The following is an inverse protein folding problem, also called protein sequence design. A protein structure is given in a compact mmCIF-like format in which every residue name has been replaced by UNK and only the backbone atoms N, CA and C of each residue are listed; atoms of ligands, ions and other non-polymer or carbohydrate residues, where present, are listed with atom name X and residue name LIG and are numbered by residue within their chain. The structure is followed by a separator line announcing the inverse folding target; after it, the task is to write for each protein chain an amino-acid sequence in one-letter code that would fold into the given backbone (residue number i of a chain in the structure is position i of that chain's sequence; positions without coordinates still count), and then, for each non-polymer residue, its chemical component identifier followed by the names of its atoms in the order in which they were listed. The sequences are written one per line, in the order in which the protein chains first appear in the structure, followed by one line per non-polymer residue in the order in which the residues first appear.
data_IF_127195259268
#
_entry.id   IF_127195259268
#
_cell.length_a   1.000
_cell.length_b   1.000
_cell.length_c   1.000
_cell.angle_alpha   90.00
_cell.angle_beta   90.00
_cell.angle_gamma   90.00
#
_symmetry.space_group_name_H-M   'P 1'
#
loop_
_entity.id
_entity.type
_entity.pdbx_description
1 polymer ?
#
# COMPACT_ATOMS: atom_id res chain seq x y z
N UNK A 1 1.85 -15.76 -5.29
CA UNK A 1 2.79 -15.66 -6.32
C UNK A 1 3.82 -14.23 -5.99
N UNK A 2 3.35 -13.44 -5.76
CA UNK A 2 4.28 -12.53 -4.95
C UNK A 2 5.43 -12.45 -4.20
N UNK A 3 5.49 -13.68 -3.20
CA UNK A 3 6.68 -14.21 -2.13
C UNK A 3 7.43 -14.81 -2.97
N UNK A 4 7.05 -15.35 -3.84
CA UNK A 4 8.06 -16.37 -4.73
C UNK A 4 9.01 -15.23 -5.79
N UNK A 5 8.36 -14.31 -6.60
CA UNK A 5 9.01 -12.86 -7.01
C UNK A 5 9.97 -12.17 -5.91
N UNK A 6 9.98 -11.74 -5.11
CA UNK A 6 9.85 -11.13 -4.01
C UNK A 6 11.17 -12.19 -3.26
N UNK A 7 11.05 -13.14 -3.28
CA UNK A 7 12.57 -14.32 -2.74
C UNK A 7 13.55 -14.23 -3.67
N UNK A 8 13.21 -13.90 -4.73
CA UNK A 8 14.56 -13.94 -6.63
C UNK A 8 14.61 -12.36 -6.51
N UNK A 9 14.38 -11.48 -5.81
CA UNK A 9 14.85 -10.09 -5.95
C UNK A 9 16.38 -9.78 -5.18
N UNK A 10 17.22 -8.58 -5.21
CA UNK A 10 17.97 -8.28 -4.51
C UNK A 10 17.49 -8.10 -3.16
N UNK A 11 16.29 -7.53 -2.91
CA UNK A 11 15.61 -6.88 -1.48
C UNK A 11 14.98 -8.02 -0.83
N UNK A 12 14.99 -9.23 -1.25
CA UNK A 12 14.89 -10.55 -0.58
C UNK A 12 14.75 -10.37 0.98
N UNK A 13 15.48 -9.85 1.79
CA UNK A 13 15.91 -9.43 2.85
C UNK A 13 15.29 -8.35 3.56
N UNK A 14 14.56 -7.84 2.89
CA UNK A 14 13.85 -6.44 2.74
C UNK A 14 12.28 -7.22 3.55
N UNK A 15 11.17 -6.41 3.99
CA UNK A 15 9.79 -6.04 3.90
C UNK A 15 8.86 -6.82 2.59
N UNK A 16 8.39 -7.60 2.72
CA UNK A 16 7.79 -7.71 1.88
C UNK A 16 5.93 -7.57 2.33
N UNK A 17 5.51 -6.70 1.52
CA UNK A 17 4.21 -6.03 2.02
C UNK A 17 3.07 -6.59 0.80
N UNK A 18 2.00 -7.39 1.31
CA UNK A 18 1.15 -7.21 0.15
C UNK A 18 -0.74 -6.80 1.00
N UNK A 19 -1.14 -6.20 -0.46
CA UNK A 19 -2.27 -5.45 0.21
C UNK A 19 -3.66 -6.18 -0.94
N UNK A 20 -4.35 -5.94 -0.76
CA UNK A 20 -5.97 -6.73 -1.81
C UNK A 20 -6.60 -5.36 -1.45
N UNK A 21 -6.93 -4.74 -3.24
CA UNK A 21 -7.01 -3.30 -2.83
C UNK A 21 -8.78 -3.09 -3.05
N UNK A 22 -8.81 -4.32 -3.17
CA UNK A 22 -10.69 -4.77 -3.48
C UNK A 22 -11.83 -3.38 -3.17
N UNK A 23 -12.72 -3.34 -3.64
CA UNK A 23 -13.67 -2.68 -4.07
C UNK A 23 -14.36 -1.76 -2.85
N UNK A 24 -14.14 -2.12 -1.58
CA UNK A 24 -14.90 -1.60 -0.27
C UNK A 24 -13.83 -0.90 -0.06
N UNK A 25 -12.52 -0.23 -0.27
CA UNK A 25 -11.78 0.38 0.62
C UNK A 25 -11.52 1.72 0.06
N UNK A 26 -12.30 1.76 -1.26
CA UNK A 26 -11.37 2.92 -2.49
C UNK A 26 -11.23 4.28 -1.93
N UNK A 27 -11.78 4.55 -0.94
CA UNK A 27 -12.17 5.99 -0.30
C UNK A 27 -11.07 5.72 0.75
N UNK A 28 -10.16 4.65 1.09
CA UNK A 28 -9.28 5.03 2.57
C UNK A 28 -7.94 4.11 2.09
N UNK A 29 -7.66 3.90 0.49
CA UNK A 29 -6.64 3.32 -0.10
C UNK A 29 -5.62 4.08 -0.12
N UNK A 30 -5.76 5.50 0.10
CA UNK A 30 -4.98 6.68 -0.23
C UNK A 30 -4.39 6.72 1.21
N UNK A 31 -5.11 6.74 2.29
CA UNK A 31 -4.36 6.91 3.91
C UNK A 31 -3.81 5.53 4.17
N UNK A 32 -4.46 4.80 3.25
CA UNK A 32 -3.74 3.14 3.91
C UNK A 32 -2.13 3.20 3.00
N UNK A 33 -2.10 3.89 1.49
CA UNK A 33 -0.89 3.44 0.77
C UNK A 33 0.28 4.48 1.65
N UNK A 34 -0.54 5.77 2.10
CA UNK A 34 0.24 6.82 2.20
C UNK A 34 0.70 7.17 3.82
N UNK A 35 -0.13 6.61 4.46
CA UNK A 35 -0.36 7.15 5.94
C UNK A 35 -1.29 8.23 6.01
N UNK A 36 -1.64 7.74 7.89
CA UNK A 36 -2.82 8.93 7.81
C UNK A 36 -2.11 9.82 9.49
N UNK A 37 -1.89 10.87 9.52
CA UNK A 37 -1.68 11.88 10.85
C UNK A 37 -3.18 11.68 11.40
N UNK A 38 -2.98 11.78 12.74
CA UNK A 38 -4.42 12.10 13.60
C UNK A 38 -5.08 13.82 13.20
N UNK A 39 -6.20 13.42 13.00
CA UNK A 39 -6.67 14.57 13.01
C UNK A 39 -7.34 15.16 11.52
N UNK A 40 -6.49 13.86 10.28
CA UNK A 40 -6.67 14.22 9.12
C UNK A 40 -8.07 14.02 8.93
N UNK A 41 -8.54 13.71 9.04
CA UNK A 41 -10.69 13.51 9.43
C UNK A 41 -10.96 13.05 10.56
N UNK A 42 -12.60 13.08 10.62
CA UNK A 42 -13.28 12.91 12.18
C UNK A 42 -12.86 11.27 12.09
N UNK A 43 -11.94 11.01 13.27
CA UNK A 43 -12.05 9.72 13.43
C UNK A 43 -10.50 9.09 13.01
N UNK A 44 -9.61 9.80 12.17
CA UNK A 44 -8.40 9.31 12.00
C UNK A 44 -7.27 8.77 12.89
N UNK A 45 -6.79 7.87 13.04
CA UNK A 45 -5.88 6.81 13.58
C UNK A 45 -4.78 7.51 13.12
N UNK A 46 -3.33 7.30 13.74
CA UNK A 46 -2.29 7.61 12.99
C UNK A 46 -1.58 6.20 12.70
N UNK A 47 -0.62 6.57 11.34
CA UNK A 47 -0.20 5.26 10.77
C UNK A 47 0.78 5.82 9.86
N UNK A 48 2.31 5.13 9.77
CA UNK A 48 3.16 5.13 8.44
C UNK A 48 3.06 5.10 7.25
N UNK A 49 1.42 4.24 6.76
CA UNK A 49 1.56 4.32 5.56
C UNK A 49 2.14 2.91 4.93
N UNK A 50 1.53 1.73 3.89
CA UNK A 50 1.74 0.77 3.14
C UNK A 50 3.12 0.76 2.72
N UNK A 51 3.65 2.14 1.65
CA UNK A 51 4.39 2.09 1.16
C UNK A 51 5.74 2.47 1.97
N UNK A 52 5.76 2.86 3.38
CA UNK A 52 6.95 3.49 4.25
C UNK A 52 6.78 1.96 4.93
N UNK A 53 5.75 1.11 5.11
CA UNK A 53 6.36 -0.43 5.18
C UNK A 53 7.05 -1.23 4.84
N UNK A 54 7.02 -0.65 3.54
CA UNK A 54 7.58 -2.10 2.59
C UNK A 54 8.91 -1.11 2.07
N UNK A 55 9.36 -0.04 2.84
CA UNK A 55 10.79 0.01 2.81
C UNK A 55 11.82 -0.39 2.53
N UNK A 56 12.86 -0.82 1.54
CA UNK A 56 13.70 -1.43 1.55
C UNK A 56 13.85 -2.57 1.03
N UNK A 57 12.10 -3.14 0.85
CA UNK A 57 11.78 -4.51 0.86
C UNK A 57 10.64 -4.52 -0.95
N UNK A 58 9.48 -4.81 -0.92
CA UNK A 58 8.63 -5.33 -1.74
C UNK A 58 7.36 -4.80 -1.57
N UNK A 59 6.28 -3.74 -2.44
CA UNK A 59 4.93 -4.01 -1.88
C UNK A 59 4.68 -4.34 -3.12
N UNK A 60 3.35 -5.30 -2.76
CA UNK A 60 2.75 -5.62 -3.92
C UNK A 60 1.46 -5.50 -3.82
N UNK A 61 0.37 -4.80 -4.66
CA UNK A 61 -0.52 -4.73 -5.26
C UNK A 61 -1.49 -5.28 -5.89
N UNK A 62 -2.73 -5.86 -5.02
CA UNK A 62 -3.81 -6.86 -5.60
C UNK A 62 -4.33 -5.80 -5.92
N UNK A 63 -5.61 -6.02 -7.75
CA UNK A 63 -6.68 -5.68 -7.29
C UNK A 63 -6.77 -4.26 -7.94
N UNK A 64 -5.46 -2.98 -8.01
CA UNK A 64 -5.40 -2.02 -8.40
C UNK A 64 -5.90 -1.32 -9.76
N UNK A 65 -6.95 -2.44 -10.46
CA UNK A 65 -7.99 -2.09 -11.52
C UNK A 65 -9.01 -1.39 -10.76
N UNK A 66 -9.40 -1.86 -9.68
CA UNK A 66 -10.58 -1.46 -8.95
C UNK A 66 -10.74 -0.17 -8.26
N UNK A 67 -9.20 0.18 -8.11
CA UNK A 67 -9.27 1.29 -7.32
C UNK A 67 -9.05 2.95 -8.31
N UNK A 68 -9.87 4.01 -7.35
CA UNK A 68 -10.08 5.09 -8.34
C UNK A 68 -9.15 6.13 -9.17
N UNK A 69 -8.64 6.21 -10.33
CA UNK A 69 -7.66 6.93 -11.50
C UNK A 69 -6.91 7.70 -10.61
N UNK A 70 -7.18 8.71 -9.68
CA UNK A 70 -6.76 9.69 -8.78
C UNK A 70 -5.96 8.92 -7.50
N UNK A 71 -6.15 8.00 -7.06
CA UNK A 71 -5.00 7.26 -6.43
C UNK A 71 -4.14 6.34 -7.08
N UNK A 72 -4.70 5.62 -8.07
CA UNK A 72 -3.85 5.58 -9.51
C UNK A 72 -2.22 6.35 -9.95
N UNK A 73 -3.11 7.69 -9.95
CA UNK A 73 -2.23 8.61 -10.53
C UNK A 73 -0.95 8.79 -9.36
N UNK A 74 -1.10 8.78 -7.87
CA UNK A 74 -0.48 9.08 -6.63
C UNK A 74 0.73 8.08 -6.99
N UNK A 75 0.82 6.79 -7.68
CA UNK A 75 1.55 5.80 -7.66
C UNK A 75 2.58 5.99 -8.93
N UNK A 76 2.25 6.79 -9.58
CA UNK A 76 3.78 7.42 -10.76
C UNK A 76 4.45 8.09 -9.99
#
# INVERSE_FOLDING_TARGET
MARLIHQQTPRAGGPLVAVDLGTDRSFLVHSELFGCKKGAFTGAQEHEGLVRAANGGTLFLDEIGDVPLDVQACLL
#
